data_IF_483273223622
#
_entry.id   IF_483273223622
#
_cell.length_a   1.000
_cell.length_b   1.000
_cell.length_c   1.000
_cell.angle_alpha   90.00
_cell.angle_beta   90.00
_cell.angle_gamma   90.00
#
_symmetry.space_group_name_H-M   'P 1'
#
loop_
_entity.id
_entity.type
_entity.pdbx_description
1 polymer ?
#
# COMPACT_ATOMS: atom_id res chain seq x y z
N UNK A 1 19.02 13.10 -0.99
CA UNK A 1 17.48 12.98 -1.85
C UNK A 1 17.62 11.89 -2.44
N UNK A 2 16.26 11.32 -2.43
CA UNK A 2 16.19 9.97 -3.17
C UNK A 2 16.29 10.17 -4.53
N UNK A 3 17.24 9.80 -5.35
CA UNK A 3 16.92 10.01 -6.77
C UNK A 3 15.79 8.99 -7.62
N UNK A 4 15.38 7.83 -7.24
CA UNK A 4 14.02 7.94 -7.34
C UNK A 4 12.96 8.40 -7.25
N UNK A 5 12.76 9.19 -6.08
CA UNK A 5 11.67 10.32 -5.80
C UNK A 5 11.64 10.98 -6.63
N UNK A 6 12.88 11.76 -6.82
CA UNK A 6 13.01 13.21 -7.60
C UNK A 6 12.79 12.58 -9.67
N UNK A 7 13.11 11.76 -10.39
CA UNK A 7 12.81 10.98 -11.18
C UNK A 7 11.08 10.61 -11.35
N UNK A 8 10.66 10.22 -10.17
CA UNK A 8 9.06 10.00 -10.31
C UNK A 8 8.24 11.47 -9.94
N UNK A 9 9.06 12.61 -9.08
CA UNK A 9 8.46 13.99 -8.96
C UNK A 9 8.12 14.22 -10.89
N UNK A 10 9.32 14.00 -11.14
CA UNK A 10 9.84 14.57 -12.57
C UNK A 10 8.85 14.57 -13.22
N UNK A 11 8.66 12.78 -13.48
CA UNK A 11 7.19 12.23 -13.94
C UNK A 11 5.93 12.54 -13.91
N UNK A 12 5.70 12.85 -12.81
CA UNK A 12 4.47 13.61 -12.33
C UNK A 12 4.29 14.90 -13.01
N UNK A 13 5.02 15.55 -12.53
CA UNK A 13 5.03 16.60 -13.51
C UNK A 13 5.41 17.37 -14.79
N UNK A 14 5.94 16.41 -15.33
CA UNK A 14 6.45 16.75 -17.29
C UNK A 14 5.66 15.78 -17.74
N UNK A 15 4.43 15.32 -18.51
CA UNK A 15 3.85 14.06 -19.46
C UNK A 15 4.65 13.72 -20.10
N UNK A 16 5.57 14.68 -20.38
CA UNK A 16 6.44 14.68 -21.69
C UNK A 16 7.64 14.29 -21.76
N UNK A 17 7.92 13.66 -20.53
CA UNK A 17 9.32 13.42 -19.78
C UNK A 17 9.94 12.29 -20.43
N UNK A 18 10.54 11.94 -20.80
CA UNK A 18 11.51 10.71 -21.32
C UNK A 18 11.76 9.83 -20.35
N UNK A 19 10.82 8.78 -19.76
CA UNK A 19 11.07 7.90 -18.75
C UNK A 19 11.79 6.97 -18.77
N UNK A 20 12.74 6.91 -20.32
CA UNK A 20 13.35 5.54 -20.74
C UNK A 20 15.23 6.05 -19.96
N UNK A 21 15.53 7.52 -20.40
CA UNK A 21 16.55 8.46 -19.98
C UNK A 21 16.36 8.87 -18.80
N UNK A 22 15.64 9.12 -18.05
CA UNK A 22 15.28 9.45 -16.40
C UNK A 22 15.62 7.65 -15.08
N UNK A 23 15.20 6.44 -15.77
CA UNK A 23 14.86 5.49 -15.23
C UNK A 23 16.34 4.97 -15.94
N UNK A 24 17.33 5.48 -16.82
CA UNK A 24 19.16 5.21 -16.87
C UNK A 24 19.91 5.39 -15.63
N UNK A 25 19.46 6.59 -14.54
CA UNK A 25 20.14 7.41 -14.00
C UNK A 25 20.26 6.65 -12.06
N UNK A 26 19.11 5.14 -12.13
CA UNK A 26 18.69 4.40 -11.36
C UNK A 26 19.41 3.09 -11.67
N UNK A 27 19.36 2.13 -10.57
CA UNK A 27 19.47 0.20 -10.61
C UNK A 27 18.65 -0.08 -11.80
N UNK A 28 19.50 -1.15 -12.28
CA UNK A 28 18.24 -1.66 -13.50
C UNK A 28 17.42 -2.41 -13.04
N UNK A 29 16.98 -3.02 -11.86
CA UNK A 29 15.65 -3.34 -11.22
C UNK A 29 14.73 -2.14 -10.42
N UNK A 30 15.09 -0.83 -10.68
CA UNK A 30 14.55 0.04 -10.05
C UNK A 30 14.23 0.76 -11.55
N UNK A 31 14.81 1.05 -12.74
CA UNK A 31 14.60 1.45 -13.63
C UNK A 31 13.42 0.61 -14.42
N UNK A 32 13.44 -0.82 -14.40
CA UNK A 32 12.63 -1.82 -14.60
C UNK A 32 11.29 -1.78 -14.29
N UNK A 33 11.22 -1.51 -12.66
CA UNK A 33 10.28 -1.68 -12.10
C UNK A 33 9.59 -0.26 -12.57
N UNK A 34 10.40 1.06 -12.52
CA UNK A 34 9.46 2.12 -13.33
C UNK A 34 8.96 2.12 -14.32
N UNK A 35 9.38 1.69 -15.46
CA UNK A 35 9.41 1.68 -16.89
C UNK A 35 7.78 0.89 -17.03
N UNK A 36 8.01 -0.51 -15.98
CA UNK A 36 6.94 -1.19 -16.11
C UNK A 36 5.62 -0.74 -15.61
N UNK A 37 5.48 0.32 -14.39
CA UNK A 37 4.92 0.93 -13.59
C UNK A 37 4.76 -0.23 -12.38
N UNK A 38 5.81 -1.26 -11.77
CA UNK A 38 5.83 -2.03 -10.91
C UNK A 38 5.52 -1.37 -9.25
N UNK A 39 4.22 -1.11 -8.99
CA UNK A 39 4.17 -0.45 -7.53
C UNK A 39 4.93 -0.74 -6.49
N UNK A 40 4.86 -2.61 -6.50
CA UNK A 40 4.72 -3.06 -5.48
C UNK A 40 6.30 -3.53 -5.71
N UNK A 41 6.76 -3.52 -6.65
CA UNK A 41 8.49 -3.92 -6.90
C UNK A 41 9.23 -2.89 -6.02
N UNK A 42 8.60 -0.85 -6.53
CA UNK A 42 8.85 0.14 -5.98
C UNK A 42 8.72 0.43 -4.75
N UNK A 43 7.43 -0.01 -4.34
CA UNK A 43 7.38 -0.29 -2.36
C UNK A 43 8.32 -0.86 -1.62
N UNK A 44 8.38 -2.15 -2.35
CA UNK A 44 9.48 -3.05 -1.34
C UNK A 44 11.21 -2.35 -1.64
N UNK A 45 11.70 -1.93 -2.49
CA UNK A 45 12.54 -1.54 -3.00
C UNK A 45 13.00 -0.04 -2.05
N UNK A 46 11.83 0.55 -1.93
CA UNK A 46 12.23 1.55 -1.20
C UNK A 46 11.86 1.75 -0.01
N UNK A 47 11.65 0.71 0.34
CA UNK A 47 11.25 0.46 1.57
C UNK A 47 9.63 1.16 2.64
N UNK A 48 8.91 1.38 1.46
CA UNK A 48 7.30 1.94 1.56
C UNK A 48 6.52 0.64 2.50
N UNK A 49 6.99 0.56 3.93
CA UNK A 49 5.74 0.03 4.29
C UNK A 49 4.31 0.23 4.26
N UNK A 50 3.68 -0.34 3.25
CA UNK A 50 2.18 -0.50 3.43
C UNK A 50 1.31 -0.41 4.57
N UNK A 51 0.51 0.21 5.01
CA UNK A 51 -0.35 0.18 6.51
C UNK A 51 -1.04 -1.19 6.30
N UNK A 52 0.13 -2.25 7.00
CA UNK A 52 -1.62 -3.59 6.95
C UNK A 52 -2.06 -3.46 8.68
N UNK A 53 -3.38 -3.34 7.88
CA UNK A 53 -4.74 -3.43 8.36
C UNK A 53 -5.02 -4.66 9.02
N UNK A 54 -4.57 -5.42 10.31
CA UNK A 54 -4.88 -6.59 10.50
C UNK A 54 -6.48 -6.46 11.04
N UNK A 55 -7.58 -6.97 10.54
CA UNK A 55 -8.90 -6.67 11.59
C UNK A 55 -8.65 -8.13 12.46
N UNK A 56 -8.81 -7.78 13.63
CA UNK A 56 -9.08 -8.89 14.59
C UNK A 56 -10.37 -8.99 14.89
N UNK A 57 -10.95 -10.22 13.88
CA UNK A 57 -12.29 -10.37 14.34
C UNK A 57 -12.79 -11.65 15.64
N UNK A 58 -13.58 -10.63 16.60
CA UNK A 58 -13.47 -11.79 17.87
C UNK A 58 -13.90 -12.87 17.25
N UNK A 59 -13.49 -13.97 17.72
CA UNK A 59 -14.27 -15.60 17.28
C UNK A 59 -15.88 -15.45 17.68
N UNK A 60 -17.03 -15.68 16.54
CA UNK A 60 -17.78 -15.83 16.76
C UNK A 60 -17.92 -17.49 17.05
N UNK A 61 -18.21 -17.52 18.67
CA UNK A 61 -18.52 -18.99 18.85
C UNK A 61 -19.45 -19.74 17.89
N UNK A 62 -19.37 -20.85 17.53
CA UNK A 62 -20.19 -21.14 16.27
C UNK A 62 -21.62 -21.63 17.29
N UNK A 63 -22.69 -20.79 16.93
CA UNK A 63 -23.86 -21.03 17.18
C UNK A 63 -24.78 -20.77 15.63
N UNK A 64 -25.58 -21.45 15.59
CA UNK A 64 -26.19 -22.20 14.01
C UNK A 64 -26.41 -21.01 13.06
N UNK A 65 -25.82 -21.39 12.05
CA UNK A 65 -26.31 -20.00 10.47
C UNK A 65 -28.19 -19.52 10.83
N UNK A 66 -27.98 -18.22 11.01
CA UNK A 66 -29.06 -17.22 10.48
C UNK A 66 -28.80 -16.40 9.64
N UNK A 67 -29.14 -16.16 8.46
CA UNK A 67 -29.18 -15.92 7.26
C UNK A 67 -29.14 -13.71 7.49
N UNK A 68 -28.24 -13.15 6.92
CA UNK A 68 -28.61 -11.97 6.15
C UNK A 68 -29.33 -10.83 7.22
N UNK A 69 -28.87 -9.81 7.66
CA UNK A 69 -29.77 -8.42 7.56
C UNK A 69 -28.75 -7.26 8.04
N UNK A 70 -28.48 -6.42 6.98
CA UNK A 70 -27.45 -5.33 7.04
C UNK A 70 -27.89 -4.59 8.15
N UNK A 71 -27.48 -4.29 9.35
CA UNK A 71 -27.19 -2.56 9.51
C UNK A 71 -26.27 -1.90 10.22
N UNK A 72 -26.04 -0.82 9.98
CA UNK A 72 -24.59 -0.29 10.23
C UNK A 72 -25.23 0.80 11.76
N UNK A 73 -24.42 0.26 13.19
CA UNK A 73 -24.68 1.01 13.90
C UNK A 73 -23.70 1.00 14.83
N UNK A 74 -22.75 2.18 15.33
CA UNK A 74 -21.81 2.75 16.31
C UNK A 74 -21.92 2.12 17.29
N UNK A 75 -20.51 1.32 17.91
CA UNK A 75 -20.10 0.69 18.83
C UNK A 75 -19.42 1.03 19.57
N UNK A 76 -19.44 1.88 20.69
CA UNK A 76 -18.25 2.42 21.60
C UNK A 76 -17.40 1.16 21.82
N UNK A 77 -15.77 0.95 21.45
CA UNK A 77 -15.26 0.42 21.47
C UNK A 77 -14.61 0.20 23.32
N UNK A 78 -15.23 -0.20 24.32
CA UNK A 78 -14.14 -0.29 25.25
C UNK A 78 -13.34 -1.80 25.18
N UNK A 79 -12.20 -1.72 24.96
CA UNK A 79 -11.08 -2.24 25.21
C UNK A 79 -10.53 -2.61 26.67
N UNK A 80 -10.76 -3.67 27.33
CA UNK A 80 -10.22 -4.11 28.99
C UNK A 80 -9.10 -4.81 28.32
N UNK A 81 -7.64 -4.07 28.90
CA UNK A 81 -6.30 -4.60 28.99
C UNK A 81 -6.22 -5.08 30.40
N UNK A 82 -5.70 -6.63 30.17
CA UNK A 82 -5.79 -7.02 31.74
C UNK A 82 -4.21 -7.06 31.44
N UNK A 83 -3.43 -6.24 32.60
CA UNK A 83 -1.97 -6.39 32.55
C UNK A 83 -1.45 -7.77 33.65
#
# INVERSE_FOLDING_TARGET
MNKVIEILTEMAQNASADIEQLAAQVSSEQAEAIINKDITALERQLDICPDIKCFLIPAEDEEPSKKEEEKEEESDVKSVVSF
#
